data_IF_821106240092
#
_entry.id   IF_821106240092
#
_cell.length_a   1.000
_cell.length_b   1.000
_cell.length_c   1.000
_cell.angle_alpha   90.00
_cell.angle_beta   90.00
_cell.angle_gamma   90.00
#
_symmetry.space_group_name_H-M   'P 1'
#
loop_
_entity.id
_entity.type
_entity.pdbx_description
1 polymer ?
#
# COMPACT_ATOMS: atom_id res chain seq x y z
N UNK A 1 12.48 1.76 -3.61
CA UNK A 1 11.54 3.03 -2.87
C UNK A 1 11.18 2.66 -1.84
N UNK A 2 10.83 3.45 -1.19
CA UNK A 2 10.32 3.51 0.54
C UNK A 2 8.57 3.00 0.28
N UNK A 3 8.38 2.27 1.25
CA UNK A 3 6.86 1.79 1.39
C UNK A 3 6.14 1.51 2.71
N UNK A 4 5.13 1.92 2.88
CA UNK A 4 4.47 1.32 4.18
C UNK A 4 3.59 0.12 3.54
N UNK A 5 3.53 -0.95 4.72
CA UNK A 5 3.36 -2.47 4.69
C UNK A 5 2.15 -2.71 5.82
N UNK A 6 0.98 -2.85 5.83
CA UNK A 6 0.35 -3.30 6.73
C UNK A 6 0.66 -4.57 7.00
N UNK A 7 1.25 -5.15 7.70
CA UNK A 7 1.67 -7.02 7.71
C UNK A 7 0.20 -7.64 8.54
N UNK A 8 -0.02 -7.34 9.27
CA UNK A 8 -1.50 -7.69 9.96
C UNK A 8 -1.92 -6.45 10.59
N UNK A 9 -3.70 -6.59 11.10
CA UNK A 9 -4.35 -5.80 12.00
C UNK A 9 -3.39 -5.17 13.12
N UNK A 10 -3.66 -3.59 12.70
CA UNK A 10 -2.83 -2.90 13.88
C UNK A 10 -1.40 -2.92 14.01
N UNK A 11 -0.74 -3.32 12.76
CA UNK A 11 0.64 -3.60 12.74
C UNK A 11 1.45 -3.03 11.41
N UNK A 12 1.82 -1.85 11.52
CA UNK A 12 2.27 -1.46 10.48
C UNK A 12 4.08 -1.84 10.39
N UNK A 13 4.16 -1.80 9.02
CA UNK A 13 6.00 -1.31 8.82
C UNK A 13 6.42 -0.85 8.13
N UNK A 14 7.78 0.09 8.11
CA UNK A 14 8.47 0.42 7.22
C UNK A 14 9.52 -0.32 5.98
N UNK A 15 9.45 -0.46 4.75
CA UNK A 15 10.03 -1.47 4.19
C UNK A 15 10.91 -0.07 2.89
N UNK A 16 12.22 -0.37 2.68
CA UNK A 16 13.09 0.31 2.34
C UNK A 16 12.98 -0.71 0.88
N UNK A 17 12.60 -0.95 -0.41
CA UNK A 17 11.98 -1.75 -1.56
C UNK A 17 12.88 -1.64 -2.62
N UNK A 18 13.36 -2.18 -3.82
CA UNK A 18 14.10 -2.02 -4.97
C UNK A 18 12.89 -0.95 -5.79
N UNK A 19 13.99 -0.07 -6.39
CA UNK A 19 12.66 0.42 -7.24
C UNK A 19 12.53 -0.49 -8.79
N UNK A 20 11.40 -0.29 -8.95
CA UNK A 20 10.95 -1.25 -10.10
C UNK A 20 11.32 -1.01 -11.06
N UNK A 21 11.70 -2.17 -12.09
CA UNK A 21 12.52 -2.16 -13.52
C UNK A 21 11.85 -1.37 -14.44
N UNK A 22 11.11 -0.98 -14.45
CA UNK A 22 10.00 0.22 -15.55
C UNK A 22 9.01 -0.17 -15.47
N UNK A 23 7.75 0.32 -16.03
CA UNK A 23 6.36 -0.23 -16.47
C UNK A 23 6.80 -1.15 -17.99
N UNK A 24 5.80 -2.31 -17.95
CA UNK A 24 5.21 -3.19 -19.04
C UNK A 24 4.46 -2.10 -19.89
N UNK A 25 4.18 -2.73 -20.98
CA UNK A 25 3.86 -2.34 -22.43
C UNK A 25 2.51 -2.34 -21.81
N UNK A 26 1.66 -0.71 -21.82
CA UNK A 26 0.87 -0.38 -21.60
C UNK A 26 0.46 0.29 -20.17
N UNK A 27 1.47 0.06 -19.51
CA UNK A 27 1.19 1.17 -18.16
C UNK A 27 2.57 1.76 -17.90
N UNK A 28 2.51 2.24 -16.89
CA UNK A 28 3.02 3.83 -16.68
C UNK A 28 3.97 3.61 -15.00
N UNK A 29 4.78 4.45 -14.75
CA UNK A 29 5.56 4.48 -13.54
C UNK A 29 5.09 5.54 -13.03
N UNK A 30 4.34 6.04 -11.50
CA UNK A 30 3.88 7.45 -11.25
C UNK A 30 5.04 7.13 -10.10
N UNK A 31 5.36 8.71 -9.52
CA UNK A 31 5.88 8.87 -8.63
C UNK A 31 4.94 9.49 -7.52
N UNK A 32 4.81 8.76 -6.45
CA UNK A 32 3.88 9.66 -5.55
C UNK A 32 4.33 10.38 -4.98
N UNK A 33 3.20 11.26 -5.40
CA UNK A 33 3.75 12.63 -4.07
C UNK A 33 3.36 12.52 -2.97
N UNK A 34 1.74 12.24 -2.58
CA UNK A 34 0.49 12.29 -1.61
C UNK A 34 -0.39 10.87 -1.97
N UNK A 35 -0.52 10.68 -0.42
CA UNK A 35 -1.59 9.54 -0.71
C UNK A 35 -2.72 9.57 0.43
N UNK A 36 -4.21 9.67 -0.05
CA UNK A 36 -5.37 9.91 1.06
C UNK A 36 -5.39 8.92 2.03
N UNK A 37 -5.97 9.21 2.98
CA UNK A 37 -6.76 7.46 4.04
C UNK A 37 -7.98 7.82 3.96
N UNK A 38 -8.70 6.87 3.28
CA UNK A 38 -9.96 6.32 3.00
C UNK A 38 -10.68 5.38 4.46
N UNK A 39 -11.47 5.60 4.56
CA UNK A 39 -12.04 5.09 5.36
C UNK A 39 -11.57 3.31 5.55
N UNK A 40 -11.52 2.93 4.19
CA UNK A 40 -11.39 1.26 4.09
C UNK A 40 -10.09 1.00 4.75
N UNK A 41 -8.83 2.49 4.24
CA UNK A 41 -7.66 2.03 5.18
C UNK A 41 -7.68 1.83 6.66
N UNK A 42 -8.59 2.43 7.33
CA UNK A 42 -9.00 2.36 8.69
C UNK A 42 -9.07 1.25 9.10
N UNK A 43 -10.74 0.51 7.81
CA UNK A 43 -11.57 -0.78 8.24
C UNK A 43 -10.45 -1.84 8.19
N UNK A 44 -9.17 -1.69 6.97
CA UNK A 44 -8.05 -2.94 6.87
C UNK A 44 -7.06 -2.44 8.18
N UNK A 45 -6.58 -1.60 8.55
CA UNK A 45 -6.07 -1.16 9.86
C UNK A 45 -6.44 -1.68 10.79
N UNK A 46 -8.04 -1.61 10.81
CA UNK A 46 -8.93 -2.65 12.21
C UNK A 46 -9.08 -3.81 11.93
N UNK A 47 -8.69 -4.60 10.78
CA UNK A 47 -9.03 -6.31 10.65
C UNK A 47 -10.48 -6.11 10.26
N UNK A 48 -11.18 -5.57 9.49
CA UNK A 48 -12.56 -5.86 9.58
C UNK A 48 -13.08 -5.55 7.97
N UNK A 49 -11.88 -4.96 7.41
CA UNK A 49 -12.10 -5.18 5.46
C UNK A 49 -12.07 -6.47 4.91
N UNK A 50 -13.21 -7.35 4.81
CA UNK A 50 -13.06 -8.67 4.73
C UNK A 50 -11.92 -8.95 3.03
N UNK A 51 -11.79 -7.70 2.41
CA UNK A 51 -10.89 -8.05 1.28
C UNK A 51 -9.71 -7.45 0.84
N UNK A 52 -9.39 -6.92 2.73
CA UNK A 52 -7.97 -6.62 2.83
C UNK A 52 -7.12 -8.11 2.97
N UNK A 53 -5.88 -8.39 2.17
CA UNK A 53 -5.06 -9.64 2.66
C UNK A 53 -3.98 -8.83 2.58
N UNK A 54 -3.29 -8.75 4.23
CA UNK A 54 -1.98 -8.71 4.45
C UNK A 54 -1.00 -10.21 4.12
N UNK A 55 0.36 -9.36 3.53
CA UNK A 55 0.97 -8.57 3.51
C UNK A 55 0.37 -7.52 2.72
N UNK A 56 -0.02 -6.16 2.93
CA UNK A 56 -0.09 -5.24 1.72
C UNK A 56 0.09 -3.83 1.99
N UNK A 57 0.51 -3.23 0.66
CA UNK A 57 0.89 -1.82 0.62
C UNK A 57 -0.64 -1.28 0.67
N UNK A 58 -1.50 -0.13 1.12
CA UNK A 58 -2.57 0.07 1.43
C UNK A 58 -2.35 1.80 0.38
N UNK A 59 -3.11 2.11 -0.07
CA UNK A 59 -3.51 3.74 -0.56
C UNK A 59 -4.25 3.72 -1.87
N UNK A 60 -4.96 4.40 -2.30
CA UNK A 60 -6.09 4.20 -3.57
C UNK A 60 -6.60 5.68 -3.78
N UNK A 61 -5.90 6.45 -3.25
CA UNK A 61 -6.48 7.84 -3.30
C UNK A 61 -5.03 9.08 -3.51
#
# INVERSE_FOLDING_TARGET
>A
MKAIILEKPEHFTTADLEESPGPGAGEALVEVHRVGICGTDVSGYLGKMPFYTYPVIPGHE
#
